data_IF_162693135345
#
_entry.id   IF_162693135345
#
_cell.length_a   1.000
_cell.length_b   1.000
_cell.length_c   1.000
_cell.angle_alpha   90.00
_cell.angle_beta   90.00
_cell.angle_gamma   90.00
#
_symmetry.space_group_name_H-M   'P 1'
#
loop_
_entity.id
_entity.type
_entity.pdbx_description
1 polymer ?
#
# COMPACT_ATOMS: atom_id res chain seq x y z
N UNK A 1 2.05 6.38 14.36
CA UNK A 1 2.18 7.47 15.17
C UNK A 1 0.94 8.50 15.04
N UNK A 2 0.77 9.11 16.42
CA UNK A 2 -0.83 10.08 16.31
C UNK A 2 0.61 11.16 16.21
N UNK A 3 -1.24 12.32 16.28
CA UNK A 3 -0.59 13.88 16.59
C UNK A 3 0.23 14.24 17.93
N UNK A 4 -0.44 13.69 19.31
CA UNK A 4 -0.09 14.22 20.18
C UNK A 4 1.55 13.29 20.89
N UNK A 5 1.54 12.24 19.38
CA UNK A 5 2.85 11.61 20.13
C UNK A 5 4.09 12.47 19.55
N UNK A 6 3.57 12.95 18.07
CA UNK A 6 4.59 13.99 17.32
C UNK A 6 4.70 15.01 17.81
N UNK A 7 4.11 15.46 18.30
CA UNK A 7 3.80 17.32 19.22
C UNK A 7 4.94 16.90 20.81
N UNK A 8 4.52 15.57 20.84
CA UNK A 8 5.41 15.58 22.55
C UNK A 8 7.34 14.87 22.00
N UNK A 9 7.24 14.42 20.67
CA UNK A 9 8.54 14.24 20.69
C UNK A 9 9.62 15.67 20.07
N UNK A 10 8.28 16.46 18.62
CA UNK A 10 8.94 17.87 18.54
C UNK A 10 9.58 18.81 20.41
N UNK A 11 8.08 18.68 21.20
CA UNK A 11 8.73 19.48 22.43
C UNK A 11 9.78 18.89 23.21
N UNK A 12 10.22 17.66 23.41
CA UNK A 12 11.35 17.34 23.62
C UNK A 12 12.51 17.20 22.66
N UNK A 13 12.62 17.14 21.32
CA UNK A 13 13.70 17.70 20.81
C UNK A 13 14.27 19.13 20.91
N UNK A 14 13.41 19.94 21.10
CA UNK A 14 13.34 22.09 21.16
C UNK A 14 14.22 21.42 22.81
N UNK A 15 14.06 20.98 23.75
CA UNK A 15 14.57 21.07 25.43
C UNK A 15 15.85 20.31 25.35
N UNK A 16 16.56 19.58 24.21
CA UNK A 16 17.34 18.29 24.38
C UNK A 16 19.01 19.06 23.48
N UNK A 17 18.26 19.48 22.16
CA UNK A 17 18.89 19.51 20.71
C UNK A 17 19.01 20.87 19.73
N UNK A 18 18.87 22.23 21.22
CA UNK A 18 18.26 23.05 20.29
C UNK A 18 19.64 23.57 19.87
N UNK A 19 21.26 23.59 19.94
CA UNK A 19 22.36 24.10 19.09
C UNK A 19 22.19 22.91 18.25
N UNK A 20 21.56 22.03 17.94
CA UNK A 20 21.94 20.98 16.58
C UNK A 20 21.61 21.37 14.91
N UNK A 21 22.48 21.38 14.51
CA UNK A 21 22.25 22.09 13.05
C UNK A 21 21.44 21.49 12.35
N UNK A 22 20.10 21.77 11.97
CA UNK A 22 18.85 20.71 11.34
C UNK A 22 18.56 21.02 10.02
N UNK A 23 18.67 22.37 9.25
CA UNK A 23 18.50 22.92 8.26
C UNK A 23 19.85 23.94 7.46
N UNK A 24 19.62 24.25 5.97
CA UNK A 24 20.13 24.80 5.37
C UNK A 24 19.70 25.60 4.55
N UNK A 25 19.71 26.77 4.58
CA UNK A 25 18.85 27.51 3.91
C UNK A 25 19.53 28.80 3.32
N UNK A 26 19.73 28.59 1.69
CA UNK A 26 20.81 29.65 1.13
C UNK A 26 22.22 29.67 1.86
N UNK A 27 22.98 28.64 1.63
CA UNK A 27 23.79 27.97 2.46
C UNK A 27 24.14 28.65 3.67
N UNK A 28 23.35 28.76 4.37
CA UNK A 28 23.74 29.42 6.01
C UNK A 28 22.99 27.73 6.55
N UNK A 29 23.73 27.51 7.38
CA UNK A 29 23.30 26.77 8.60
C UNK A 29 22.53 26.81 9.74
N UNK A 30 21.01 26.59 9.69
CA UNK A 30 20.74 26.67 10.74
C UNK A 30 20.41 25.93 11.91
N UNK A 31 20.58 26.16 13.11
CA UNK A 31 20.31 25.52 14.65
C UNK A 31 18.29 24.66 14.29
N UNK A 32 18.75 23.95 15.36
CA UNK A 32 17.03 23.67 15.57
C UNK A 32 16.13 24.62 16.30
N UNK A 33 17.22 25.76 16.97
CA UNK A 33 16.72 27.19 18.33
C UNK A 33 16.44 28.16 16.76
N UNK A 34 17.34 28.24 15.79
CA UNK A 34 17.59 29.38 14.82
C UNK A 34 16.10 29.07 13.49
N UNK A 35 15.42 27.92 13.44
CA UNK A 35 14.63 27.28 12.86
C UNK A 35 13.46 27.67 13.43
N UNK A 36 12.98 27.19 14.91
CA UNK A 36 11.52 27.44 15.83
C UNK A 36 11.74 29.34 15.92
N UNK A 37 12.71 29.94 16.18
CA UNK A 37 13.01 31.45 15.77
C UNK A 37 12.51 32.40 15.21
N UNK A 38 12.88 32.11 13.74
CA UNK A 38 12.15 32.45 12.35
C UNK A 38 10.70 31.92 11.71
N UNK A 39 10.16 30.92 12.43
CA UNK A 39 8.65 30.65 12.84
C UNK A 39 8.20 31.32 13.79
N UNK A 40 8.65 32.28 15.20
CA UNK A 40 8.00 32.81 15.81
C UNK A 40 7.61 31.92 17.04
N UNK A 41 7.81 31.05 16.85
CA UNK A 41 6.92 29.85 17.53
C UNK A 41 8.20 29.40 19.15
N UNK A 42 7.43 28.81 20.61
CA UNK A 42 7.71 28.80 21.32
C UNK A 42 7.37 27.23 21.50
N UNK A 43 8.18 25.84 22.39
CA UNK A 43 7.78 24.93 22.77
C UNK A 43 6.07 24.74 23.57
N UNK A 44 6.14 26.07 23.96
CA UNK A 44 4.95 26.02 24.68
C UNK A 44 3.85 26.38 23.96
N UNK A 45 4.39 27.58 22.78
CA UNK A 45 2.85 27.34 21.71
C UNK A 45 2.30 26.39 21.24
N UNK A 46 3.85 25.80 20.56
CA UNK A 46 2.97 24.10 20.11
C UNK A 46 1.44 23.57 20.65
N UNK A 47 1.06 22.79 19.89
CA UNK A 47 -0.04 22.33 20.74
C UNK A 47 -0.92 21.12 19.40
N UNK A 48 -1.71 20.22 19.30
CA UNK A 48 -2.03 19.78 18.92
C UNK A 48 -2.93 20.48 17.68
N UNK A 49 -3.45 21.60 18.04
CA UNK A 49 -4.15 22.32 16.68
C UNK A 49 -2.98 22.94 16.30
N UNK A 50 -2.23 23.50 16.64
CA UNK A 50 -1.09 24.19 15.89
C UNK A 50 -0.29 23.43 15.12
N UNK A 51 -0.17 22.24 15.34
CA UNK A 51 0.37 21.42 14.54
C UNK A 51 -0.24 21.22 12.74
N UNK A 52 -1.98 21.28 12.92
CA UNK A 52 -2.77 21.68 12.03
C UNK A 52 -2.51 19.90 10.89
N UNK A 53 -2.08 18.91 11.18
CA UNK A 53 -2.10 17.70 11.00
C UNK A 53 -3.18 16.53 10.43
N UNK A 54 -4.42 17.32 11.54
CA UNK A 54 -5.40 16.37 11.11
C UNK A 54 -6.65 16.62 9.88
N UNK A 55 -7.00 15.93 9.09
CA UNK A 55 -7.94 15.65 8.26
C UNK A 55 -8.98 16.32 8.62
N UNK A 56 -9.58 17.22 8.19
CA UNK A 56 -10.97 18.09 8.37
C UNK A 56 -11.98 18.05 7.30
N UNK A 57 -13.35 18.45 7.40
CA UNK A 57 -14.18 18.68 6.42
C UNK A 57 -13.65 19.44 5.46
N UNK A 58 -12.81 20.41 5.46
CA UNK A 58 -12.14 20.39 4.27
C UNK A 58 -11.39 20.06 3.32
N UNK A 59 -10.56 18.87 3.79
CA UNK A 59 -10.26 17.91 3.06
C UNK A 59 -10.97 17.18 2.33
N UNK A 60 -12.08 16.99 2.53
CA UNK A 60 -13.03 16.63 1.84
C UNK A 60 -13.18 16.82 -0.03
N UNK A 61 -12.49 15.87 -0.75
CA UNK A 61 -12.70 15.86 -2.32
C UNK A 61 -11.41 16.79 -2.40
N UNK A 62 -10.53 17.77 -1.65
CA UNK A 62 -9.62 18.26 -1.68
C UNK A 62 -7.77 17.65 -1.51
N UNK A 63 -7.61 16.98 -2.38
CA UNK A 63 -6.31 15.58 -1.92
C UNK A 63 -5.10 16.62 -1.90
N UNK A 64 -5.30 17.71 -2.09
CA UNK A 64 -3.94 19.38 -2.40
C UNK A 64 -3.93 19.77 -0.79
N UNK A 65 -5.26 19.86 0.12
CA UNK A 65 -4.88 20.37 0.99
C UNK A 65 -4.93 18.63 1.36
N UNK A 66 -5.22 17.48 1.54
CA UNK A 66 -4.70 16.79 2.46
C UNK A 66 -3.15 16.35 2.28
N UNK A 67 -1.98 16.93 0.81
CA UNK A 67 -1.28 16.78 0.77
C UNK A 67 -0.26 17.74 1.69
N UNK A 68 -1.10 18.94 1.60
CA UNK A 68 -0.48 20.25 2.82
C UNK A 68 -0.69 19.76 4.14
N UNK A 69 -1.21 18.94 4.57
CA UNK A 69 -1.32 18.33 6.05
C UNK A 69 -0.15 17.25 6.68
N UNK A 70 0.64 17.01 5.38
CA UNK A 70 1.37 16.19 5.71
C UNK A 70 3.26 17.62 6.36
N UNK A 71 2.68 18.55 6.51
CA UNK A 71 3.62 19.82 7.05
C UNK A 71 3.26 20.23 7.88
N UNK A 72 3.89 19.75 9.28
CA UNK A 72 3.28 20.55 10.42
C UNK A 72 3.11 21.74 10.93
N UNK A 73 2.63 22.39 11.34
CA UNK A 73 2.68 23.85 11.40
C UNK A 73 2.34 24.70 9.76
N UNK A 74 1.80 23.71 9.12
CA UNK A 74 1.99 24.49 7.51
C UNK A 74 3.07 24.11 6.96
N UNK A 75 4.32 24.24 7.70
CA UNK A 75 5.88 24.29 7.47
C UNK A 75 6.70 23.25 6.88
N UNK A 76 6.83 23.63 6.09
CA UNK A 76 7.52 22.44 4.95
C UNK A 76 8.98 21.64 5.72
N UNK A 77 9.80 22.87 6.08
CA UNK A 77 11.08 22.74 6.51
C UNK A 77 10.89 22.17 7.79
N UNK A 78 9.83 21.94 8.93
CA UNK A 78 9.45 20.85 10.31
C UNK A 78 9.48 19.51 9.48
N UNK A 79 8.55 19.28 8.62
CA UNK A 79 8.33 17.76 7.77
C UNK A 79 9.48 17.38 7.63
N UNK A 80 10.40 18.43 6.91
CA UNK A 80 11.98 17.73 6.36
C UNK A 80 12.78 17.41 7.15
N UNK A 81 12.59 17.88 8.78
CA UNK A 81 13.74 17.75 10.12
C UNK A 81 13.28 16.77 10.66
N UNK A 82 11.68 16.76 10.87
CA UNK A 82 11.24 15.20 11.11
C UNK A 82 11.11 14.16 10.80
N UNK A 83 10.14 14.41 9.30
CA UNK A 83 9.43 13.40 8.80
C UNK A 83 9.84 13.35 7.66
N UNK A 84 11.23 13.47 7.37
CA UNK A 84 11.83 12.47 5.99
C UNK A 84 13.32 11.85 6.53
N UNK A 85 13.57 11.17 5.72
CA UNK A 85 14.87 9.96 5.55
C UNK A 85 15.93 10.53 5.29
N UNK A 86 16.05 11.36 4.26
CA UNK A 86 17.27 12.45 3.71
C UNK A 86 16.85 13.59 4.18
N UNK A 87 17.76 14.10 4.66
CA UNK A 87 17.84 15.64 5.24
C UNK A 87 18.99 16.12 5.93
N UNK A 88 19.47 17.35 6.78
CA UNK A 88 20.89 17.59 6.70
C UNK A 88 20.61 16.88 8.37
N UNK A 89 20.43 16.52 8.76
CA UNK A 89 20.76 15.44 10.03
C UNK A 89 20.46 13.66 9.96
N UNK A 90 20.76 13.20 8.49
CA UNK A 90 20.19 11.91 8.35
C UNK A 90 19.33 11.37 8.21
N UNK A 91 17.69 11.76 8.47
CA UNK A 91 17.13 11.47 9.54
C UNK A 91 16.92 10.99 10.60
N UNK A 92 18.06 11.29 11.57
CA UNK A 92 17.88 10.82 12.48
C UNK A 92 16.35 10.92 13.67
N UNK A 93 15.41 12.29 13.59
CA UNK A 93 14.42 12.21 14.19
C UNK A 93 13.06 11.36 13.73
N UNK A 94 13.32 11.44 12.55
CA UNK A 94 12.05 10.51 11.82
C UNK A 94 12.52 8.90 12.18
N UNK A 95 13.58 8.47 12.58
CA UNK A 95 14.36 7.03 12.46
C UNK A 95 14.13 6.91 13.86
N UNK A 96 14.33 8.05 15.00
CA UNK A 96 13.83 8.12 16.40
C UNK A 96 12.23 7.72 16.45
N UNK A 97 11.59 8.58 16.16
CA UNK A 97 10.20 8.34 16.00
C UNK A 97 9.51 7.49 15.58
N UNK A 98 10.34 6.98 14.42
CA UNK A 98 9.64 5.36 13.95
C UNK A 98 10.09 4.04 15.21
N UNK A 99 11.31 4.20 15.63
CA UNK A 99 11.65 3.22 16.69
C UNK A 99 10.63 3.70 17.56
N UNK A 100 10.18 4.32 18.34
CA UNK A 100 9.35 4.34 19.15
C UNK A 100 7.86 3.58 18.96
N UNK A 101 7.53 4.10 17.63
CA UNK A 101 6.61 3.66 17.75
C UNK A 101 6.88 1.62 17.40
N UNK A 102 8.20 1.35 16.76
CA UNK A 102 8.03 0.43 17.05
C UNK A 102 8.07 -0.71 18.21
N UNK A 103 8.19 0.16 19.20
CA UNK A 103 8.97 -0.17 20.58
C UNK A 103 7.34 -0.55 21.12
N UNK A 104 6.37 0.26 20.63
CA UNK A 104 4.89 0.32 21.44
C UNK A 104 4.23 -0.93 20.61
N UNK A 105 4.25 -1.09 19.12
CA UNK A 105 4.10 -2.16 18.33
C UNK A 105 5.01 -3.79 19.04
N UNK A 106 6.04 -3.72 19.42
CA UNK A 106 6.43 -4.95 20.11
C UNK A 106 5.66 -5.45 21.64
N UNK A 107 5.37 -4.38 22.11
CA UNK A 107 4.75 -4.03 23.63
C UNK A 107 3.67 -5.04 23.11
N UNK A 108 2.72 -4.36 22.30
CA UNK A 108 1.73 -5.01 21.90
C UNK A 108 1.76 -6.00 21.13
N UNK A 109 0.82 -6.91 22.15
CA UNK A 109 0.90 -8.64 22.20
C UNK A 109 0.34 -8.91 20.06
N UNK A 110 -0.09 -8.28 19.68
CA UNK A 110 -1.11 -8.78 18.56
C UNK A 110 -1.03 -7.70 17.27
N UNK A 111 -0.96 -6.66 17.25
CA UNK A 111 -0.87 -5.45 16.74
C UNK A 111 0.82 -5.86 15.56
N UNK A 112 0.58 -5.83 14.47
CA UNK A 112 1.97 -5.72 13.43
C UNK A 112 1.30 -4.65 12.61
N UNK A 113 2.48 -4.48 11.46
CA UNK A 113 2.66 -3.40 10.73
C UNK A 113 3.00 -3.82 9.76
N UNK A 114 2.48 -3.25 8.06
CA UNK A 114 2.94 -2.81 7.14
C UNK A 114 3.28 -1.85 6.84
N UNK A 115 4.40 -0.83 7.02
CA UNK A 115 4.49 0.53 6.68
C UNK A 115 4.75 0.90 5.55
N UNK A 116 4.38 1.97 4.97
CA UNK A 116 5.15 2.89 3.51
C UNK A 116 6.27 3.16 3.21
N UNK A 117 7.15 3.17 3.02
CA UNK A 117 8.10 4.25 2.28
C UNK A 117 8.70 4.87 0.88
N UNK A 118 8.72 6.08 0.68
CA UNK A 118 8.54 6.41 -0.72
C UNK A 118 10.09 6.30 -1.45
N UNK A 119 10.27 5.63 -2.44
CA UNK A 119 11.19 5.92 -3.75
C UNK A 119 10.20 6.59 -4.86
N UNK A 120 10.76 7.28 -5.06
CA UNK A 120 10.52 8.32 -6.35
C UNK A 120 10.95 8.23 -7.69
N UNK A 121 12.34 7.77 -8.04
CA UNK A 121 12.87 7.56 -8.75
C UNK A 121 13.47 8.26 -9.92
N UNK A 122 13.74 9.68 -8.73
CA UNK A 122 14.47 10.63 -9.52
C UNK A 122 15.50 10.48 -9.90
N UNK A 123 16.22 9.37 -8.66
CA UNK A 123 17.72 9.25 -8.99
C UNK A 123 18.26 8.05 -8.54
N UNK A 124 18.99 7.33 -8.89
CA UNK A 124 19.73 5.90 -8.91
C UNK A 124 19.90 5.92 -7.56
N UNK A 125 20.60 6.79 -6.50
CA UNK A 125 21.38 6.92 -5.53
C UNK A 125 20.30 6.75 -4.17
N UNK A 126 18.48 7.40 -4.64
CA UNK A 126 17.27 7.10 -3.73
C UNK A 126 17.75 5.61 -2.79
N UNK A 127 17.47 4.73 -3.16
CA UNK A 127 18.30 3.56 -2.86
C UNK A 127 19.04 3.52 -1.98
N UNK A 128 20.02 3.57 -2.11
CA UNK A 128 20.99 3.30 -0.79
C UNK A 128 21.11 4.63 -0.34
N UNK A 129 20.65 5.64 -0.56
CA UNK A 129 20.09 6.82 0.85
C UNK A 129 19.31 6.12 1.72
N UNK A 130 18.38 5.84 1.43
CA UNK A 130 17.15 4.71 2.57
C UNK A 130 17.67 4.13 2.92
N UNK A 131 18.45 3.41 2.31
CA UNK A 131 18.59 1.52 2.90
C UNK A 131 20.18 1.92 3.79
N UNK A 132 20.97 2.86 3.41
CA UNK A 132 21.52 3.68 4.79
C UNK A 132 20.91 4.41 5.85
N UNK A 133 20.06 5.21 5.43
CA UNK A 133 19.31 5.52 6.65
C UNK A 133 18.53 4.32 7.75
N UNK A 134 17.95 3.33 7.02
CA UNK A 134 17.66 2.18 7.87
C UNK A 134 18.18 1.59 8.85
N UNK A 135 19.75 0.72 7.96
CA UNK A 135 20.54 -0.18 8.67
C UNK A 135 21.50 0.82 9.55
N UNK A 136 21.32 2.34 9.18
CA UNK A 136 22.72 3.20 10.15
C UNK A 136 21.74 3.50 11.32
N UNK A 137 20.65 3.88 11.53
CA UNK A 137 19.58 3.76 13.03
C UNK A 137 19.31 2.94 13.22
N UNK A 138 19.23 1.55 12.69
CA UNK A 138 18.86 0.13 12.70
C UNK A 138 17.42 0.74 13.11
N UNK A 139 16.64 0.88 12.12
CA UNK A 139 15.36 0.97 11.98
C UNK A 139 14.87 -0.36 11.21
N UNK A 140 14.20 -1.35 12.35
CA UNK A 140 13.43 -2.87 12.46
C UNK A 140 13.36 -3.39 13.10
N UNK A 141 12.30 -3.75 13.07
CA UNK A 141 11.62 -4.76 14.02
C UNK A 141 10.72 -5.92 13.66
N UNK A 142 10.61 -7.02 14.41
CA UNK A 142 9.71 -8.81 14.27
C UNK A 142 8.23 -8.15 13.33
N UNK A 143 8.14 -7.10 14.10
CA UNK A 143 6.47 -6.78 14.36
C UNK A 143 6.20 -6.20 12.96
N UNK A 144 7.04 -5.24 11.85
CA UNK A 144 6.97 -4.46 10.79
C UNK A 144 7.72 -4.66 9.52
N UNK A 145 6.87 -4.47 8.44
CA UNK A 145 7.48 -5.15 7.43
C UNK A 145 7.31 -3.52 6.38
N UNK A 146 7.95 -3.53 5.47
CA UNK A 146 7.91 -1.78 4.60
C UNK A 146 7.67 -2.68 3.11
N UNK A 147 6.55 -1.81 2.55
CA UNK A 147 6.35 -1.72 1.36
C UNK A 147 6.97 -0.09 0.29
N UNK A 148 7.25 -0.70 -0.52
CA UNK A 148 8.20 0.58 -1.19
C UNK A 148 6.99 1.21 -2.07
N UNK A 149 6.48 2.81 -1.67
CA UNK A 149 5.50 3.21 -2.42
C UNK A 149 6.03 4.51 -3.39
N UNK A 150 5.90 3.77 -4.46
CA UNK A 150 6.37 4.83 -5.49
C UNK A 150 5.34 5.92 -6.27
N UNK A 151 5.26 7.27 -5.85
CA UNK A 151 4.27 8.28 -6.48
C UNK A 151 4.60 8.24 -8.06
N UNK A 152 3.25 8.38 -8.33
CA UNK A 152 3.36 8.39 -9.92
C UNK A 152 3.03 10.12 -10.10
N UNK A 153 4.46 10.62 -9.94
CA UNK A 153 4.62 11.86 -9.83
C UNK A 153 5.59 12.74 -11.31
N UNK A 154 5.70 11.59 -12.66
CA UNK A 154 6.39 11.59 -13.51
C UNK A 154 6.14 13.20 -14.50
N UNK A 155 4.97 13.41 -14.62
CA UNK A 155 5.01 14.74 -15.08
C UNK A 155 5.69 15.76 -14.42
N UNK A 156 5.48 15.58 -13.17
CA UNK A 156 6.40 16.63 -12.27
C UNK A 156 7.63 17.01 -12.22
N UNK A 157 8.37 16.01 -12.04
CA UNK A 157 9.72 15.34 -12.36
C UNK A 157 10.31 15.86 -13.88
N UNK A 158 9.67 15.59 -14.95
CA UNK A 158 9.80 16.02 -16.48
C UNK A 158 9.57 17.42 -16.31
N UNK A 159 8.26 18.54 -16.13
CA UNK A 159 8.65 19.43 -16.35
C UNK A 159 9.54 20.30 -15.51
N UNK A 160 10.21 19.56 -14.75
CA UNK A 160 11.26 20.17 -13.78
C UNK A 160 12.82 19.48 -14.75
N UNK A 161 12.66 19.16 -15.49
CA UNK A 161 13.84 18.28 -16.20
C UNK A 161 14.84 17.25 -15.46
N UNK A 162 14.01 16.80 -14.46
CA UNK A 162 14.95 15.81 -13.85
C UNK A 162 14.84 14.56 -14.45
N UNK A 163 14.09 14.17 -14.96
CA UNK A 163 14.33 13.28 -15.77
C UNK A 163 13.65 13.38 -17.55
N UNK A 164 14.39 12.87 -18.00
CA UNK A 164 14.36 12.88 -19.93
C UNK A 164 13.02 11.82 -20.24
N UNK A 165 13.11 10.89 -19.81
CA UNK A 165 11.47 10.14 -19.99
C UNK A 165 11.83 9.02 -19.26
N UNK A 166 9.95 8.51 -19.33
CA UNK A 166 9.93 7.68 -18.30
C UNK A 166 11.09 6.44 -17.79
N UNK A 167 11.28 6.28 -18.94
CA UNK A 167 12.73 4.88 -19.11
C UNK A 167 13.85 5.41 -17.60
N UNK A 168 14.38 6.45 -17.68
CA UNK A 168 15.06 7.04 -16.24
C UNK A 168 14.54 6.65 -14.92
N UNK A 169 13.29 7.13 -14.70
CA UNK A 169 12.56 6.60 -13.89
C UNK A 169 12.35 5.54 -13.43
N UNK A 170 12.24 4.41 -14.18
CA UNK A 170 12.25 3.24 -14.12
C UNK A 170 13.60 2.17 -13.47
N UNK A 171 14.34 3.06 -14.71
CA UNK A 171 15.99 2.25 -14.34
C UNK A 171 16.32 2.97 -12.66
N UNK A 172 16.08 4.31 -12.03
CA UNK A 172 16.36 4.46 -11.24
C UNK A 172 15.65 3.81 -9.55
N UNK A 173 14.17 3.08 -9.93
CA UNK A 173 13.57 2.31 -9.26
C UNK A 173 14.23 1.05 -9.70
N UNK A 174 14.65 0.41 -10.60
CA UNK A 174 14.73 -1.12 -10.35
C UNK A 174 16.37 -1.47 -11.10
N UNK A 175 17.16 -0.58 -11.36
CA UNK A 175 18.85 -1.09 -11.51
C UNK A 175 19.63 -1.38 -10.51
N UNK A 176 19.10 -0.46 -9.50
CA UNK A 176 20.16 -0.52 -8.20
C UNK A 176 19.24 -2.07 -7.05
N UNK A 177 18.11 -2.06 -7.56
CA UNK A 177 17.50 -3.50 -7.55
C UNK A 177 18.14 -4.79 -7.91
N UNK A 178 18.44 -4.56 -9.14
CA UNK A 178 19.11 -5.78 -10.08
C UNK A 178 20.67 -5.55 -9.30
N UNK A 179 21.68 -4.62 -9.45
CA UNK A 179 22.90 -4.07 -9.01
C UNK A 179 22.67 -5.37 -7.23
N UNK A 180 22.09 -4.96 -6.62
CA UNK A 180 22.17 -5.24 -5.49
C UNK A 180 21.91 -6.83 -5.00
N UNK A 181 20.93 -7.41 -6.33
CA UNK A 181 20.30 -8.88 -5.87
C UNK A 181 21.66 -9.82 -7.30
N UNK A 182 22.08 -8.83 -7.92
CA UNK A 182 23.84 -9.33 -8.92
C UNK A 182 24.94 -9.26 -8.19
N UNK A 183 25.17 -8.85 -7.49
CA UNK A 183 26.37 -8.50 -6.58
C UNK A 183 26.15 -7.48 -5.33
N UNK A 184 25.69 -8.05 -4.32
CA UNK A 184 25.38 -7.73 -3.20
C UNK A 184 26.13 -6.65 -2.24
N UNK A 185 27.65 -7.09 -2.63
CA UNK A 185 28.56 -6.60 -1.98
C UNK A 185 28.83 -4.90 -2.39
N UNK A 186 28.01 -4.74 -3.85
CA UNK A 186 28.88 -2.98 -4.35
C UNK A 186 26.71 -2.04 -3.61
N UNK A 187 26.35 -2.90 -3.05
CA UNK A 187 25.43 -2.27 -1.98
C UNK A 187 24.88 -3.32 -0.99
N UNK A 188 25.87 -3.20 0.07
CA UNK A 188 25.94 -3.72 1.58
C UNK A 188 24.71 -3.51 2.29
N UNK A 189 23.95 -2.10 2.49
CA UNK A 189 23.40 -1.83 2.97
C UNK A 189 21.88 -2.11 2.27
N UNK A 190 21.83 -1.83 0.84
CA UNK A 190 20.69 -2.07 0.26
C UNK A 190 19.82 -3.58 0.71
N UNK A 191 21.30 -4.38 0.59
CA UNK A 191 21.44 -5.84 0.59
C UNK A 191 20.33 -6.18 1.79
N UNK A 192 21.00 -6.39 2.89
CA UNK A 192 20.15 -5.77 4.29
C UNK A 192 19.05 -4.62 4.07
N UNK A 193 18.43 -4.18 3.69
CA UNK A 193 17.08 -3.56 3.54
C UNK A 193 16.26 -4.51 3.30
N UNK A 194 16.47 -5.31 1.83
CA UNK A 194 15.59 -5.71 1.18
C UNK A 194 15.16 -7.09 2.06
N UNK A 195 15.81 -7.62 2.92
CA UNK A 195 15.23 -8.54 3.59
C UNK A 195 14.14 -8.43 4.33
N UNK A 196 14.09 -7.03 4.55
CA UNK A 196 12.50 -6.33 5.38
C UNK A 196 11.67 -5.69 4.12
N UNK A 197 11.71 -5.43 2.96
CA UNK A 197 10.57 -4.90 2.05
C UNK A 197 9.97 -6.12 1.24
N UNK A 198 8.71 -6.15 1.58
CA UNK A 198 7.65 -7.24 1.07
C UNK A 198 7.57 -6.51 0.13
N UNK A 199 7.11 -5.36 -0.85
CA UNK A 199 6.26 -5.37 -2.11
C UNK A 199 6.72 -3.26 -2.59
N UNK A 200 6.31 -3.91 -3.82
CA UNK A 200 5.66 -2.34 -4.14
C UNK A 200 4.14 -1.95 -4.02
N UNK A 201 4.01 -0.54 -3.94
CA UNK A 201 2.94 0.22 -3.62
C UNK A 201 3.38 1.37 -4.82
N UNK A 202 1.68 1.66 -5.56
CA UNK A 202 1.76 2.57 -6.73
C UNK A 202 0.89 3.98 -5.92
N UNK A 203 1.19 5.03 -5.96
CA UNK A 203 0.31 5.69 -4.98
C UNK A 203 0.47 7.19 -5.83
N UNK A 204 -1.09 7.90 -5.54
CA UNK A 204 -0.77 9.74 -5.98
C UNK A 204 -2.34 9.78 -5.88
N UNK A 205 -3.10 10.63 -6.33
CA UNK A 205 -4.19 11.20 -5.76
C UNK A 205 -5.11 10.44 -7.93
N UNK A 206 -5.70 9.28 -7.42
CA UNK A 206 -6.31 8.67 -8.53
C UNK A 206 -7.33 9.27 -9.24
N UNK A 207 -7.89 10.21 -8.76
CA UNK A 207 -8.94 11.18 -9.08
C UNK A 207 -8.36 12.12 -10.40
N UNK A 208 -7.02 12.76 -10.22
CA UNK A 208 -6.31 13.16 -11.43
C UNK A 208 -6.84 12.62 -12.79
N UNK A 209 -7.38 13.51 -13.89
CA UNK A 209 -7.63 12.94 -15.38
C UNK A 209 -6.68 12.39 -15.71
N UNK A 210 -6.60 11.34 -16.31
CA UNK A 210 -5.96 10.95 -17.28
C UNK A 210 -6.01 10.85 -19.59
N UNK A 211 -4.95 11.09 -19.77
CA UNK A 211 -5.33 11.96 -21.02
C UNK A 211 -5.55 10.65 -22.19
N UNK A 212 -4.62 9.42 -21.40
CA UNK A 212 -3.47 8.48 -22.44
C UNK A 212 -4.50 7.12 -21.90
N UNK A 213 -4.95 6.68 -23.00
CA UNK A 213 -5.49 5.07 -22.73
C UNK A 213 -4.18 3.95 -22.71
N UNK A 214 -3.95 3.09 -21.95
CA UNK A 214 -2.77 2.31 -22.28
C UNK A 214 -3.06 1.37 -23.11
N UNK A 215 -2.63 1.18 -24.44
CA UNK A 215 -2.95 0.21 -25.39
C UNK A 215 -1.50 -0.07 -26.15
N UNK A 216 -2.09 -0.90 -27.25
CA UNK A 216 -0.66 -1.66 -28.30
C UNK A 216 0.18 -0.39 -28.93
N UNK A 217 -0.80 0.69 -29.00
CA UNK A 217 -0.27 2.07 -29.52
C UNK A 217 0.29 3.12 -28.89
N UNK A 218 0.48 2.77 -27.17
CA UNK A 218 1.20 3.36 -26.33
C UNK A 218 3.03 3.43 -26.54
N UNK A 219 3.48 4.75 -26.29
CA UNK A 219 4.96 4.63 -26.61
C UNK A 219 5.60 3.66 -25.52
N UNK A 220 6.60 3.05 -25.89
CA UNK A 220 7.81 2.42 -25.10
C UNK A 220 8.19 3.82 -23.78
N UNK A 221 8.45 3.27 -22.53
CA UNK A 221 9.10 4.02 -22.13
C UNK A 221 9.80 5.14 -21.77
N UNK A 222 10.81 4.12 -23.32
CA UNK A 222 12.51 5.28 -23.50
C UNK A 222 12.00 6.22 -24.42
N UNK A 223 10.56 6.21 -25.22
CA UNK A 223 9.83 6.92 -25.77
C UNK A 223 8.75 7.89 -25.47
N UNK A 224 8.01 7.55 -24.10
CA UNK A 224 7.33 8.36 -23.25
C UNK A 224 8.46 9.49 -23.04
N UNK A 225 8.74 10.78 -23.44
CA UNK A 225 9.19 12.25 -23.25
C UNK A 225 8.30 13.25 -22.87
N UNK A 226 7.18 12.80 -23.16
CA UNK A 226 6.10 14.06 -23.34
C UNK A 226 5.92 14.15 -21.27
N UNK A 227 5.55 15.87 -21.42
CA UNK A 227 5.13 15.93 -20.09
C UNK A 227 3.78 15.56 -19.52
N UNK A 228 3.11 15.32 -20.17
CA UNK A 228 1.60 14.35 -19.72
C UNK A 228 2.24 13.37 -18.84
N UNK A 229 1.53 13.02 -17.75
CA UNK A 229 1.87 11.53 -16.81
C UNK A 229 1.26 10.48 -17.66
N UNK A 230 2.18 9.28 -17.79
CA UNK A 230 1.59 8.21 -18.12
C UNK A 230 0.51 7.73 -16.90
N UNK A 231 -0.22 7.28 -17.90
CA UNK A 231 -1.66 6.68 -16.82
C UNK A 231 -1.74 5.61 -15.73
N UNK A 232 -2.30 5.52 -15.08
CA UNK A 232 -2.17 4.20 -14.28
C UNK A 232 -1.68 3.23 -14.30
N UNK A 233 -2.64 2.25 -15.47
CA UNK A 233 -2.41 1.07 -16.18
C UNK A 233 -0.92 0.95 -16.73
N UNK A 234 -0.13 2.01 -17.40
CA UNK A 234 1.54 2.17 -17.50
C UNK A 234 1.84 1.81 -16.24
N UNK A 235 1.73 2.60 -15.46
CA UNK A 235 2.64 2.25 -14.23
C UNK A 235 2.45 1.08 -13.79
N UNK A 236 1.47 0.85 -13.51
CA UNK A 236 1.21 -0.61 -12.87
C UNK A 236 2.26 -1.80 -13.62
N UNK A 237 1.87 -1.51 -15.20
CA UNK A 237 2.35 -2.91 -16.27
C UNK A 237 3.95 -2.70 -15.81
N UNK A 238 4.17 -1.29 -16.18
CA UNK A 238 6.03 -1.91 -16.22
C UNK A 238 6.93 -2.07 -14.73
N UNK A 239 6.23 -1.06 -13.85
CA UNK A 239 6.56 -1.71 -12.21
C UNK A 239 6.19 -3.56 -12.34
N UNK A 240 5.19 -4.44 -12.49
CA UNK A 240 5.00 -5.80 -12.43
C UNK A 240 5.71 -6.09 -13.33
N UNK A 241 6.33 -5.34 -14.60
CA UNK A 241 7.16 -6.55 -15.74
C UNK A 241 8.55 -6.83 -15.13
N UNK A 242 8.93 -5.33 -14.36
CA UNK A 242 10.59 -5.15 -14.08
C UNK A 242 10.35 -6.17 -13.13
N UNK A 243 9.33 -6.26 -11.78
CA UNK A 243 9.59 -6.70 -10.41
C UNK A 243 9.37 -8.23 -10.51
N UNK A 244 8.81 -8.88 -11.81
CA UNK A 244 8.72 -9.87 -11.90
C UNK A 244 9.75 -10.72 -12.63
N UNK A 245 10.63 -9.91 -12.81
CA UNK A 245 11.86 -10.37 -14.22
C UNK A 245 12.88 -10.07 -13.00
N UNK A 246 12.69 -9.19 -12.43
CA UNK A 246 13.88 -9.41 -10.95
C UNK A 246 13.46 -10.51 -9.75
N UNK A 247 12.20 -10.69 -9.76
CA UNK A 247 11.73 -11.60 -8.23
C UNK A 247 11.96 -13.15 -9.21
N UNK A 248 12.51 -13.30 -10.24
CA UNK A 248 12.82 -14.51 -11.08
C UNK A 248 14.33 -14.69 -10.58
N UNK A 249 15.27 -13.42 -10.61
CA UNK A 249 16.75 -13.50 -10.24
C UNK A 249 16.72 -14.01 -8.93
N UNK A 250 15.85 -13.05 -8.04
CA UNK A 250 15.90 -13.16 -6.80
C UNK A 250 16.11 -14.29 -6.47
N UNK A 251 14.98 -15.10 -6.56
CA UNK A 251 14.12 -16.64 -6.62
C UNK A 251 15.61 -17.94 -6.70
N UNK A 252 15.76 -17.53 -7.53
CA UNK A 252 17.20 -18.00 -8.78
C UNK A 252 18.38 -18.04 -7.27
N UNK A 253 18.31 -16.90 -6.51
CA UNK A 253 19.62 -16.87 -6.01
C UNK A 253 18.89 -16.98 -4.35
N UNK A 254 17.75 -17.47 -4.25
CA UNK A 254 17.25 -17.58 -2.63
C UNK A 254 17.14 -16.38 -2.43
N UNK A 255 17.01 -15.31 -2.64
CA UNK A 255 16.65 -13.79 -1.66
C UNK A 255 15.11 -13.47 -1.67
N UNK A 256 14.77 -12.98 -0.55
CA UNK A 256 13.44 -12.26 -0.47
C UNK A 256 12.40 -11.96 -2.22
N UNK A 257 11.39 -11.96 -2.43
CA UNK A 257 10.80 -11.48 -3.37
C UNK A 257 9.78 -10.70 -3.20
N UNK A 258 9.55 -9.95 -3.77
CA UNK A 258 8.38 -8.92 -3.85
C UNK A 258 7.44 -8.78 -3.99
N UNK A 259 6.12 -8.41 -3.88
CA UNK A 259 4.77 -8.56 -4.17
C UNK A 259 4.62 -7.03 -4.69
N UNK A 260 3.00 -6.94 -5.73
CA UNK A 260 2.61 -5.53 -6.42
C UNK A 260 1.47 -5.44 -5.48
N UNK A 261 1.25 -4.24 -4.59
CA UNK A 261 -0.02 -4.07 -3.72
C UNK A 261 -0.30 -2.60 -3.65
N UNK A 262 -0.62 -1.97 -4.72
CA UNK A 262 -1.18 -0.80 -5.16
C UNK A 262 -2.54 0.15 -4.23
N UNK A 263 -1.95 0.98 -4.33
CA UNK A 263 -3.68 1.96 -4.10
C UNK A 263 -4.41 1.93 -4.99
N UNK A 264 -5.62 1.28 -5.32
CA UNK A 264 -6.06 0.85 -6.66
C UNK A 264 -8.06 1.27 -5.92
N UNK A 265 -8.39 2.12 -6.90
CA UNK A 265 -9.98 2.34 -7.03
C UNK A 265 -10.82 2.98 -5.77
N UNK A 266 -9.60 4.07 -4.81
CA UNK A 266 -10.00 4.82 -4.01
C UNK A 266 -10.83 5.81 -4.82
N UNK A 267 -9.94 6.55 -5.88
CA UNK A 267 -10.56 7.11 -6.83
C UNK A 267 -11.07 6.48 -8.56
N UNK A 268 -10.85 7.89 -9.30
CA UNK A 268 -10.42 7.46 -10.59
C UNK A 268 -11.30 6.79 -11.54
N UNK A 269 -11.22 6.32 -12.54
CA UNK A 269 -11.91 5.69 -13.36
C UNK A 269 -11.65 3.71 -13.34
N UNK A 270 -12.66 3.14 -13.60
CA UNK A 270 -12.66 1.40 -13.28
C UNK A 270 -11.74 0.57 -13.77
N UNK A 271 -11.12 0.98 -14.87
CA UNK A 271 -9.76 0.05 -15.50
C UNK A 271 -8.08 0.40 -14.60
N UNK A 272 -8.77 1.25 -13.78
CA UNK A 272 -7.29 0.70 -12.64
C UNK A 272 -7.16 -0.57 -11.90
N UNK A 273 -8.64 -0.40 -11.79
CA UNK A 273 -8.99 -1.79 -10.73
C UNK A 273 -8.76 -3.48 -11.80
N UNK A 274 -9.42 -2.87 -12.91
CA UNK A 274 -9.00 -4.20 -13.81
C UNK A 274 -7.31 -4.64 -14.42
N UNK A 275 -6.52 -3.18 -14.22
CA UNK A 275 -5.19 -2.99 -14.05
C UNK A 275 -4.52 -4.04 -12.80
N UNK A 276 -5.17 -3.71 -11.76
CA UNK A 276 -4.58 -4.24 -10.41
C UNK A 276 -4.94 -5.50 -10.19
N UNK A 277 -6.34 -6.15 -10.60
CA UNK A 277 -6.85 -7.59 -10.86
C UNK A 277 -6.16 -8.51 -11.63
N UNK A 278 -5.06 -7.83 -12.56
CA UNK A 278 -4.58 -8.60 -13.50
C UNK A 278 -3.14 -8.98 -12.75
N UNK A 279 -2.40 -7.69 -12.20
CA UNK A 279 -0.99 -7.85 -12.03
C UNK A 279 -0.68 -7.99 -10.12
N UNK A 280 -1.90 -7.34 -9.15
CA UNK A 280 -1.58 -7.20 -7.91
C UNK A 280 -1.80 -8.19 -7.38
N UNK A 281 -0.99 -8.64 -6.29
CA UNK A 281 -1.22 -9.72 -5.22
C UNK A 281 -2.76 -9.20 -4.54
N UNK A 282 -2.76 -7.35 -4.44
CA UNK A 282 -3.90 -7.36 -3.47
C UNK A 282 -4.12 -5.74 -3.66
N UNK A 283 -5.17 -5.24 -3.12
CA UNK A 283 -5.03 -3.89 -3.46
C UNK A 283 -5.58 -2.88 -2.19
N UNK A 284 -4.92 -1.47 -2.00
CA UNK A 284 -5.48 -0.47 -0.95
C UNK A 284 -6.66 0.24 -1.51
N UNK A 285 -7.64 0.36 -0.82
CA UNK A 285 -9.27 0.85 -0.48
C UNK A 285 -10.39 0.13 -1.40
N UNK A 286 -9.77 -0.11 -3.16
CA UNK A 286 -10.89 -0.55 -3.48
C UNK A 286 -12.67 -0.40 -3.53
N UNK A 287 -12.96 1.22 -3.00
CA UNK A 287 -14.05 1.61 -2.96
C UNK A 287 -14.96 1.51 -4.35
N UNK A 288 -14.18 1.90 -5.47
CA UNK A 288 -15.09 1.77 -7.03
C UNK A 288 -15.69 0.52 -7.27
N UNK A 289 -15.34 -0.42 -6.79
CA UNK A 289 -15.98 -2.11 -7.38
C UNK A 289 -17.31 -2.04 -6.83
N UNK A 290 -17.41 -1.20 -5.81
CA UNK A 290 -19.31 -1.34 -5.73
C UNK A 290 -20.12 -0.90 -6.78
N UNK A 291 -19.08 0.21 -8.13
CA UNK A 291 -19.89 0.59 -9.37
C UNK A 291 -19.35 -0.10 -10.54
N UNK A 292 -18.76 -1.59 -10.38
CA UNK A 292 -18.31 -2.73 -11.35
C UNK A 292 -18.52 -3.83 -10.86
N UNK A 293 -20.25 -4.60 -10.82
CA UNK A 293 -20.45 -5.90 -10.30
C UNK A 293 -19.74 -6.57 -10.42
N UNK A 294 -19.66 -6.67 -12.58
CA UNK A 294 -18.67 -7.93 -12.47
C UNK A 294 -17.25 -7.89 -12.01
N UNK A 295 -16.68 -6.61 -11.90
CA UNK A 295 -15.16 -6.80 -11.74
C UNK A 295 -15.11 -7.02 -10.33
N UNK A 296 -16.29 -6.81 -9.14
CA UNK A 296 -16.22 -7.07 -7.56
C UNK A 296 -16.46 -8.50 -7.58
N UNK A 297 -17.23 -9.60 -8.67
CA UNK A 297 -17.20 -10.70 -8.53
C UNK A 297 -16.24 -11.87 -8.63
N UNK A 298 -15.51 -11.20 -10.08
CA UNK A 298 -14.24 -11.48 -10.12
C UNK A 298 -13.35 -10.99 -8.89
N UNK A 299 -13.06 -9.96 -8.30
CA UNK A 299 -12.11 -10.04 -7.20
C UNK A 299 -12.50 -10.96 -6.04
N UNK A 300 -13.99 -11.77 -5.82
CA UNK A 300 -14.48 -12.55 -5.48
C UNK A 300 -13.98 -14.16 -5.43
N UNK A 301 -14.21 -14.22 -6.43
CA UNK A 301 -13.77 -15.28 -7.44
C UNK A 301 -12.40 -15.83 -7.02
N UNK A 302 -11.47 -14.70 -7.15
CA UNK A 302 -10.31 -14.95 -7.20
C UNK A 302 -9.79 -14.77 -6.17
N UNK A 303 -10.51 -14.29 -5.25
CA UNK A 303 -10.17 -14.24 -3.53
C UNK A 303 -9.06 -12.99 -3.41
N UNK A 304 -8.85 -11.99 -4.19
CA UNK A 304 -7.62 -10.78 -4.50
C UNK A 304 -8.00 -9.64 -3.01
N UNK A 305 -7.13 -9.99 -2.21
CA UNK A 305 -7.42 -9.16 -1.04
C UNK A 305 -7.56 -7.67 -1.24
N UNK A 306 -8.51 -6.59 -0.45
CA UNK A 306 -8.54 -5.63 0.03
C UNK A 306 -8.48 -4.87 1.24
N UNK A 307 -7.27 -3.89 1.45
CA UNK A 307 -7.32 -3.38 2.41
C UNK A 307 -7.88 -2.18 2.38
N UNK A 308 -8.72 -2.48 3.53
CA UNK A 308 -9.77 -1.07 3.32
C UNK A 308 -9.74 0.09 4.34
N UNK A 309 -9.82 1.57 4.34
CA UNK A 309 -9.07 2.17 5.40
C UNK A 309 -10.18 3.53 5.95
N UNK A 310 -11.95 2.95 6.25
CA UNK A 310 -13.05 3.75 6.28
C UNK A 310 -12.95 5.08 6.90
N UNK A 311 -12.03 5.45 7.89
CA UNK A 311 -12.08 6.71 8.65
C UNK A 311 -11.00 7.78 7.21
N UNK A 312 -10.17 7.19 7.09
CA UNK A 312 -9.26 8.15 6.20
C UNK A 312 -10.73 8.47 4.85
N UNK A 313 -11.22 7.20 4.25
CA UNK A 313 -11.97 7.18 2.99
C UNK A 313 -13.64 8.13 3.59
N UNK A 314 -13.62 8.25 4.68
CA UNK A 314 -14.68 9.19 5.50
C UNK A 314 -14.35 10.60 5.40
N UNK A 315 -12.68 11.19 5.49
CA UNK A 315 -12.33 12.41 5.56
C UNK A 315 -12.17 12.87 4.09
N UNK A 316 -11.97 11.85 3.00
CA UNK A 316 -11.61 12.49 1.74
C UNK A 316 -12.57 12.02 0.73
N UNK A 317 -13.79 11.11 0.54
CA UNK A 317 -14.11 10.83 -0.15
C UNK A 317 -15.40 10.08 -0.50
N UNK A 318 -15.82 9.77 0.47
CA UNK A 318 -17.72 9.09 1.03
C UNK A 318 -17.93 8.90 2.73
N UNK A 319 -18.99 9.77 3.10
CA UNK A 319 -19.49 9.28 4.45
C UNK A 319 -19.26 7.97 4.71
N UNK A 320 -18.78 7.66 6.28
CA UNK A 320 -18.75 6.41 6.54
C UNK A 320 -19.59 5.19 6.23
N UNK A 321 -21.09 5.69 6.78
CA UNK A 321 -21.76 4.81 5.98
C UNK A 321 -22.28 4.33 4.72
N UNK A 322 -21.46 5.12 3.90
CA UNK A 322 -21.36 4.73 2.43
C UNK A 322 -20.75 3.86 2.33
N UNK A 323 -19.31 3.65 2.85
CA UNK A 323 -18.31 3.15 2.70
C UNK A 323 -18.67 1.05 2.91
N UNK A 324 -18.09 0.71 1.64
CA UNK A 324 -18.81 -0.56 1.24
C UNK A 324 -18.05 -1.90 1.53
N UNK A 325 -17.25 -1.59 2.63
CA UNK A 325 -16.98 -2.99 3.43
C UNK A 325 -17.35 -3.73 3.95
N UNK A 326 -18.69 -2.88 4.38
CA UNK A 326 -19.88 -4.34 5.47
C UNK A 326 -20.22 -4.85 3.99
N UNK A 327 -20.73 -4.68 3.05
CA UNK A 327 -21.24 -5.00 1.70
C UNK A 327 -19.81 -6.39 1.10
N UNK A 328 -18.92 -5.92 1.02
CA UNK A 328 -17.70 -6.85 0.32
C UNK A 328 -17.66 -8.15 1.36
N UNK A 329 -17.83 -7.79 2.78
CA UNK A 329 -17.38 -9.15 3.76
C UNK A 329 -18.84 -9.77 3.59
N UNK A 330 -20.18 -9.17 3.40
CA UNK A 330 -21.15 -9.67 3.72
C UNK A 330 -21.27 -10.84 2.42
N UNK A 331 -20.63 -10.18 1.07
CA UNK A 331 -20.11 -11.15 -0.36
C UNK A 331 -19.25 -12.19 0.33
N UNK A 332 -18.75 -11.91 0.78
CA UNK A 332 -17.48 -12.47 1.19
C UNK A 332 -16.35 -12.30 0.12
N UNK A 333 -16.04 -11.28 0.19
CA UNK A 333 -14.97 -10.47 -0.40
C UNK A 333 -13.74 -10.86 0.19
N UNK A 334 -12.21 -11.04 0.16
CA UNK A 334 -11.16 -10.94 0.77
C UNK A 334 -10.82 -9.19 1.84
N UNK A 335 -11.69 -8.97 2.45
CA UNK A 335 -11.56 -7.52 2.37
C UNK A 335 -10.85 -7.53 4.42
N UNK A 336 -10.17 -6.56 4.55
CA UNK A 336 -9.60 -6.22 5.59
C UNK A 336 -9.66 -4.84 6.11
N UNK A 337 -9.48 -4.41 7.55
CA UNK A 337 -9.44 -2.88 7.82
C UNK A 337 -7.66 -2.72 8.12
N UNK A 338 -7.75 -1.60 7.61
CA UNK A 338 -6.45 -0.72 7.78
C UNK A 338 -6.60 0.82 8.20
N UNK A 339 -5.23 1.63 8.35
CA UNK A 339 -5.50 2.76 9.05
C UNK A 339 -5.20 4.01 8.29
N UNK A 340 -4.43 3.98 6.94
CA UNK A 340 -3.73 4.65 5.86
C UNK A 340 -3.19 5.67 6.46
N UNK A 341 -3.29 6.91 7.54
CA UNK A 341 -2.37 7.67 8.00
C UNK A 341 -2.87 7.96 8.86
N UNK A 342 -2.74 7.40 10.55
CA UNK A 342 -2.74 7.64 11.78
C UNK A 342 -2.64 9.01 11.93
N UNK A 343 -1.51 9.75 11.50
CA UNK A 343 -1.69 10.92 12.35
C UNK A 343 -2.56 12.13 11.57
N UNK A 344 -3.13 11.65 10.61
CA UNK A 344 -4.48 12.33 9.75
C UNK A 344 -5.33 12.15 10.28
N UNK A 345 -5.93 10.91 10.61
CA UNK A 345 -7.25 10.50 10.76
C UNK A 345 -7.68 10.10 11.90
N UNK A 346 -7.13 9.53 12.91
CA UNK A 346 -6.96 8.88 14.28
C UNK A 346 -6.67 9.47 15.40
N UNK A 347 -7.30 9.61 16.39
CA UNK A 347 -7.63 9.96 18.15
C UNK A 347 -6.84 9.83 18.75
N UNK A 348 -6.85 8.01 18.55
CA UNK A 348 -6.12 7.33 20.02
C UNK A 348 -4.77 6.95 20.11
N UNK A 349 -4.14 6.33 20.96
CA UNK A 349 -3.00 5.76 20.56
C UNK A 349 -2.98 4.47 20.23
N UNK A 350 -4.74 3.93 19.78
CA UNK A 350 -4.02 2.42 18.68
C UNK A 350 -4.87 2.90 17.61
N UNK A 351 -4.24 3.33 17.00
CA UNK A 351 -5.29 3.69 15.46
C UNK A 351 -5.92 2.25 15.00
N UNK A 352 -5.35 1.23 14.70
CA UNK A 352 -5.99 0.10 14.67
C UNK A 352 -7.32 -0.67 15.15
N UNK A 353 -7.25 -0.40 16.30
CA UNK A 353 -8.49 -0.93 17.50
C UNK A 353 -8.98 0.38 17.46
N UNK A 354 -9.44 1.45 17.23
CA UNK A 354 -9.91 2.75 16.64
C UNK A 354 -11.03 1.76 15.26
N UNK A 355 -10.10 1.78 13.98
CA UNK A 355 -10.65 1.58 13.12
C UNK A 355 -11.68 0.34 13.83
N UNK A 356 -11.13 -0.76 14.11
CA UNK A 356 -12.07 -1.85 14.36
C UNK A 356 -12.97 -1.30 15.81
N UNK A 357 -12.93 -0.91 16.23
CA UNK A 357 -13.84 -0.51 17.31
C UNK A 357 -15.02 0.39 16.59
N UNK A 358 -14.92 1.62 15.76
CA UNK A 358 -15.70 2.60 14.96
C UNK A 358 -16.57 1.39 13.94
N UNK A 359 -15.84 0.31 13.16
CA UNK A 359 -16.33 -0.29 12.50
C UNK A 359 -17.84 -1.22 13.19
N UNK A 360 -17.32 -1.43 14.34
CA UNK A 360 -18.08 -2.57 15.14
C UNK A 360 -19.22 -1.50 15.43
N UNK A 361 -18.96 -0.39 16.39
CA UNK A 361 -20.39 0.19 16.77
C UNK A 361 -21.45 0.85 15.48
N UNK A 362 -20.71 1.45 14.40
CA UNK A 362 -21.07 1.37 13.19
C UNK A 362 -22.32 0.59 12.63
N UNK A 363 -21.40 -0.47 11.68
CA UNK A 363 -22.02 -1.46 11.20
C UNK A 363 -22.31 -2.75 11.99
N UNK A 364 -22.21 -2.63 13.25
CA UNK A 364 -22.99 -3.73 14.25
C UNK A 364 -22.28 -5.11 13.55
N UNK A 365 -21.09 -5.34 13.60
CA UNK A 365 -20.24 -6.21 13.17
C UNK A 365 -20.03 -7.42 14.57
N UNK A 366 -20.13 -8.17 14.01
CA UNK A 366 -20.00 -9.38 15.26
C UNK A 366 -19.18 -9.29 15.58
N UNK A 367 -18.08 -10.60 16.77
CA UNK A 367 -17.35 -10.87 17.47
C UNK A 367 -16.81 -12.03 16.28
N UNK A 368 -17.00 -12.51 15.41
CA UNK A 368 -16.98 -13.48 14.32
C UNK A 368 -16.45 -12.55 13.23
N UNK A 369 -17.02 -11.55 12.38
CA UNK A 369 -16.89 -10.56 11.82
C UNK A 369 -15.71 -9.95 12.02
N UNK A 370 -15.43 -9.37 13.09
CA UNK A 370 -13.87 -9.30 13.26
C UNK A 370 -12.92 -10.01 13.04
N UNK A 371 -12.98 -10.61 13.76
CA UNK A 371 -12.18 -11.95 14.07
C UNK A 371 -11.58 -12.34 12.28
N UNK A 372 -13.15 -12.20 11.59
CA UNK A 372 -12.82 -13.00 10.13
C UNK A 372 -11.75 -11.38 9.15
N UNK A 373 -12.06 -10.41 10.00
CA UNK A 373 -11.55 -9.41 9.09
C UNK A 373 -9.82 -9.62 9.32
N UNK A 374 -9.56 -9.75 10.75
CA UNK A 374 -8.49 -9.68 11.17
C UNK A 374 -7.77 -11.15 10.76
N UNK A 375 -8.40 -12.15 10.87
CA UNK A 375 -7.45 -13.44 10.10
C UNK A 375 -7.26 -13.05 8.58
N UNK A 376 -8.19 -12.48 7.57
CA UNK A 376 -8.22 -11.71 6.20
C UNK A 376 -6.77 -11.06 6.29
N UNK A 377 -6.58 -9.76 6.97
CA UNK A 377 -5.23 -9.16 7.24
C UNK A 377 -4.11 -10.27 7.11
N UNK A 378 -3.89 -11.31 8.23
CA UNK A 378 -2.49 -12.04 8.49
C UNK A 378 -2.63 -12.64 6.91
N UNK A 379 -3.37 -13.21 6.38
CA UNK A 379 -3.57 -14.10 5.21
C UNK A 379 -2.95 -13.19 3.95
N UNK A 380 -3.20 -11.35 3.73
CA UNK A 380 -3.13 -10.68 2.87
C UNK A 380 -1.48 -9.96 3.18
N UNK A 381 -1.08 -10.21 4.52
CA UNK A 381 0.22 -9.74 5.01
C UNK A 381 1.49 -10.33 4.45
N UNK A 382 2.70 -9.43 4.12
CA UNK A 382 3.94 -10.00 3.73
C UNK A 382 4.63 -10.42 4.62
N UNK A 383 4.31 -11.13 5.86
CA UNK A 383 4.87 -12.18 6.75
C UNK A 383 5.13 -13.42 6.01
N UNK A 384 6.34 -14.14 6.72
CA UNK A 384 6.64 -15.12 6.44
C UNK A 384 5.85 -15.97 6.59
N UNK A 385 5.94 -17.35 6.01
CA UNK A 385 5.56 -18.84 6.48
C UNK A 385 5.08 -18.88 7.51
N UNK A 386 6.63 -19.27 8.42
CA UNK A 386 7.11 -19.11 9.54
C UNK A 386 5.99 -18.39 10.33
N UNK A 387 5.44 -16.95 10.94
CA UNK A 387 4.75 -16.52 11.02
C UNK A 387 3.27 -16.84 11.07
N UNK A 388 2.79 -16.71 9.42
CA UNK A 388 1.67 -16.90 9.39
C UNK A 388 0.87 -18.02 9.56
N UNK A 389 2.25 -19.51 9.78
CA UNK A 389 2.12 -20.41 10.29
C UNK A 389 1.93 -20.91 11.97
N UNK A 390 2.49 -19.91 12.29
CA UNK A 390 2.21 -19.61 13.87
C UNK A 390 1.07 -18.99 14.34
N UNK A 391 0.56 -17.40 13.43
CA UNK A 391 -0.78 -17.09 13.74
C UNK A 391 -1.44 -17.46 13.56
N UNK A 392 -1.96 -18.27 12.50
CA UNK A 392 -3.13 -18.99 11.79
C UNK A 392 -3.10 -20.13 12.44
N UNK A 393 -2.05 -21.27 12.33
CA UNK A 393 -2.05 -22.61 12.15
C UNK A 393 -1.15 -23.41 11.41
N UNK A 394 -0.42 -24.56 11.60
CA UNK A 394 0.33 -24.76 11.06
C UNK A 394 -0.55 -25.49 9.48
N UNK A 395 -1.82 -25.66 9.66
CA UNK A 395 -2.53 -26.26 8.26
C UNK A 395 -2.99 -24.67 7.37
N UNK A 396 -2.89 -23.53 7.69
CA UNK A 396 -3.05 -22.04 6.80
C UNK A 396 -3.52 -22.28 5.60
N UNK A 397 -2.53 -22.98 4.74
CA UNK A 397 -2.51 -23.24 3.34
C UNK A 397 -2.88 -23.97 2.82
N UNK A 398 -3.73 -24.74 3.92
CA UNK A 398 -5.46 -25.71 3.14
C UNK A 398 -6.60 -24.91 2.83
N UNK A 399 -7.04 -25.00 1.77
CA UNK A 399 -8.81 -24.31 1.75
C UNK A 399 -9.56 -24.86 2.29
N UNK A 400 -10.68 -23.59 2.76
CA UNK A 400 -11.86 -24.64 3.86
C UNK A 400 -11.47 -24.98 5.10
N UNK A 401 -12.43 -25.47 6.21
CA UNK A 401 -12.43 -25.65 7.69
C UNK A 401 -10.78 -26.39 7.97
N UNK A 402 -10.15 -26.62 7.18
CA UNK A 402 -9.05 -27.53 7.08
C UNK A 402 -7.90 -26.73 7.48
N UNK A 403 -8.22 -25.52 7.20
CA UNK A 403 -6.93 -24.35 6.84
C UNK A 403 -7.50 -23.82 8.73
N UNK A 404 -8.05 -23.66 9.16
CA UNK A 404 -8.85 -22.99 9.70
C UNK A 404 -8.36 -23.75 11.21
N UNK A 405 -7.52 -23.07 12.47
CA UNK A 405 -7.38 -23.18 13.79
C UNK A 405 -8.30 -22.05 14.81
N UNK A 406 -9.28 -22.97 14.94
CA UNK A 406 -10.19 -21.44 15.63
C UNK A 406 -9.61 -21.31 17.27
N UNK A 407 -8.64 -22.29 17.88
CA UNK A 407 -8.10 -21.56 18.71
C UNK A 407 -7.37 -20.39 18.81
N UNK A 408 -6.35 -20.00 17.26
CA UNK A 408 -5.69 -19.31 17.20
C UNK A 408 -6.51 -17.95 16.54
N UNK A 409 -7.26 -18.34 15.43
CA UNK A 409 -8.00 -17.29 14.52
C UNK A 409 -8.99 -16.83 15.37
N UNK A 410 -9.67 -17.86 16.27
CA UNK A 410 -11.31 -17.31 17.08
C UNK A 410 -12.50 -17.48 15.73
N UNK A 411 -12.11 -17.30 14.46
CA UNK A 411 -13.22 -17.81 13.43
C UNK A 411 -13.77 -18.86 13.50
N UNK A 412 -14.97 -19.09 13.90
CA UNK A 412 -15.98 -20.39 13.98
C UNK A 412 -15.84 -21.56 12.54
N UNK A 413 -15.63 -22.64 12.31
CA UNK A 413 -15.28 -23.51 11.55
C UNK A 413 -16.73 -23.78 10.77
N UNK A 414 -17.53 -23.36 11.03
CA UNK A 414 -18.72 -22.80 10.70
C UNK A 414 -19.15 -21.98 9.42
N UNK A 415 -18.27 -20.61 10.06
CA UNK A 415 -18.39 -19.77 9.03
C UNK A 415 -16.88 -20.16 7.92
N UNK A 416 -16.25 -20.43 8.44
CA UNK A 416 -14.94 -20.58 7.11
C UNK A 416 -15.77 -22.20 6.31
N UNK A 417 -16.22 -22.76 6.71
CA UNK A 417 -16.73 -23.77 5.59
C UNK A 417 -18.13 -22.48 4.71
N UNK A 418 -18.86 -22.32 5.58
CA UNK A 418 -20.00 -21.17 4.41
C UNK A 418 -19.24 -20.48 3.43
N UNK A 419 -18.04 -20.01 3.59
CA UNK A 419 -17.24 -19.19 3.29
C UNK A 419 -16.77 -20.13 1.68
N UNK A 420 -16.37 -21.01 2.44
CA UNK A 420 -15.40 -21.93 1.01
C UNK A 420 -16.39 -22.66 0.07
N UNK A 421 -17.79 -23.52 0.83
CA UNK A 421 -18.62 -24.02 -0.05
C UNK A 421 -19.77 -22.90 -0.89
N UNK A 422 -19.62 -21.78 -0.57
CA UNK A 422 -20.53 -20.63 -1.33
C UNK A 422 -19.43 -20.07 -2.54
N UNK A 423 -18.11 -20.12 -2.12
CA UNK A 423 -17.32 -19.93 -3.34
C UNK A 423 -17.03 -21.16 -4.06
N UNK A 424 -17.10 -22.50 -3.71
CA UNK A 424 -17.00 -23.58 -4.47
C UNK A 424 -18.24 -23.64 -5.66
N UNK A 425 -19.11 -23.55 -4.97
CA UNK A 425 -20.64 -23.66 -5.77
C UNK A 425 -20.55 -22.24 -6.66
N UNK A 426 -19.97 -21.17 -6.42
CA UNK A 426 -19.96 -19.94 -7.63
C UNK A 426 -19.19 -20.39 -8.70
N UNK A 427 -17.92 -20.90 -8.32
CA UNK A 427 -17.12 -21.44 -9.35
C UNK A 427 -17.85 -22.59 -10.21
N UNK A 428 -18.33 -23.54 -9.30
CA UNK A 428 -18.98 -24.52 -10.33
C UNK A 428 -19.76 -24.29 -11.20
N UNK A 429 -20.72 -22.99 -10.92
CA UNK A 429 -21.82 -22.12 -11.74
C UNK A 429 -20.82 -21.84 -12.95
N UNK A 430 -20.10 -21.09 -12.44
CA UNK A 430 -19.16 -20.45 -14.13
C UNK A 430 -18.58 -21.51 -14.87
N UNK A 431 -17.60 -22.36 -14.02
CA UNK A 431 -17.30 -23.50 -14.62
C UNK A 431 -18.56 -24.21 -15.66
N UNK A 432 -19.59 -24.65 -15.39
CA UNK A 432 -20.52 -24.95 -15.78
C UNK A 432 -21.48 -24.02 -16.81
N UNK A 433 -21.53 -23.23 -16.54
CA UNK A 433 -22.07 -22.30 -17.84
C UNK A 433 -21.10 -22.12 -19.11
N UNK A 434 -19.92 -22.07 -18.53
CA UNK A 434 -18.80 -22.10 -19.85
C UNK A 434 -18.74 -23.61 -20.39
N UNK A 435 -18.40 -24.55 -20.05
CA UNK A 435 -19.15 -25.71 -20.47
C UNK A 435 -19.91 -25.94 -21.26
N UNK A 436 -21.29 -25.67 -20.95
CA UNK A 436 -22.89 -25.67 -21.34
C UNK A 436 -22.56 -24.77 -23.33
N UNK A 437 -21.90 -23.84 -23.03
CA UNK A 437 -21.66 -22.60 -23.93
C UNK A 437 -20.96 -23.32 -25.02
N UNK A 438 -19.21 -24.03 -24.51
CA UNK A 438 -18.87 -25.14 -25.40
C UNK A 438 -19.48 -26.13 -26.01
N UNK A 439 -20.54 -26.99 -24.93
CA UNK A 439 -21.41 -27.85 -26.26
C UNK A 439 -21.90 -27.56 -27.32
N UNK A 440 -22.86 -26.13 -27.18
CA UNK A 440 -23.47 -25.74 -27.60
C UNK A 440 -23.15 -25.15 -29.20
N UNK A 441 -21.94 -24.73 -28.67
CA UNK A 441 -21.04 -24.45 -29.99
C UNK A 441 -20.43 -25.19 -31.19
N UNK A 442 -19.95 -26.61 -30.41
CA UNK A 442 -20.00 -27.93 -31.94
C UNK A 442 -21.04 -27.91 -32.75
N UNK A 443 -20.50 -27.46 -33.62
CA UNK A 443 -21.77 -27.60 -35.24
C UNK A 443 -21.94 -29.09 -35.40
N UNK A 444 -23.62 -29.60 -35.66
CA UNK A 444 -23.28 -31.03 -35.58
C UNK A 444 -22.42 -31.41 -37.30
N UNK A 445 -21.53 -32.22 -36.90
CA UNK A 445 -21.08 -32.50 -38.50
C UNK A 445 -22.27 -32.93 -39.53
N UNK A 446 -22.11 -32.41 -40.51
CA UNK A 446 -23.45 -32.01 -41.34
C UNK A 446 -23.54 -33.88 -41.78
N UNK A 447 -24.68 -34.17 -41.46
CA UNK A 447 -24.39 -35.49 -41.73
C UNK A 447 -25.11 -36.29 -43.64
N UNK A 448 -23.96 -36.87 -43.68
CA UNK A 448 -23.57 -37.24 -44.89
C UNK A 448 -24.62 -37.50 -46.22
N UNK A 449 -24.22 -36.73 -47.44
CA UNK A 449 -24.40 -37.01 -48.52
C UNK A 449 -24.64 -38.16 -48.67
N UNK A 450 -26.20 -38.89 -48.78
CA UNK A 450 -26.61 -40.03 -48.93
C UNK A 450 -26.09 -39.97 -50.67
N UNK A 451 -25.47 -40.76 -50.94
CA UNK A 451 -25.44 -40.59 -52.80
C UNK A 451 -26.34 -41.54 -53.14
N UNK A 452 -26.95 -41.09 -54.64
CA UNK A 452 -27.75 -41.93 -55.06
C UNK A 452 -27.16 -43.21 -55.90
N UNK A 453 -27.86 -44.36 -54.99
CA UNK A 453 -27.16 -45.72 -55.80
C UNK A 453 -27.88 -45.83 -56.97
N UNK A 454 -27.38 -47.20 -57.66
CA UNK A 454 -27.30 -47.06 -59.11
C UNK A 454 -28.62 -48.41 -59.34
N UNK A 455 -29.67 -47.66 -59.70
CA UNK A 455 -30.07 -48.47 -61.02
C UNK A 455 -31.69 -47.59 -61.91
#
# INVERSE_FOLDING_TARGET
>A
MNQKHLLRFIKRAMKRHLEEIVHVEQGREQTLREVFESMNLTAYDLSVDTLDMHADRNTFHRFDKFNAKYNPIGESVLREIFIKTDNRVSGKYFAHIIKEVMSDLEESKYQNAELRLSIYGRSRDEWDKLACWAVKHRVHSPNVRWLVQVPRLFDVYRTKGQLANFQEMLENIFLPLFEATVHPASHPELHLFLEHVDGFDSVDDESKPENHVFNLESPLPEAWVEEDNPPYAYYLYYTFANMATLNHLRRQRGFHTFVLRPHCGEAGPIHHLVSAFMLAENISHGLLLRKAPVLQYLYYLAQIGIAMSPLSNNSLFLSYHRNPLPEYLSRGLMVSLSTDDPLQFHFTKEPLMEEYSIATQVWKLSSCDMCELARNSVLMSGFSHKVKSHWLGPNYTKEGPEGNDIRRTNVPDIRVGYRYETLCQELALITQAVQSEMLETIPEESGVTTSPGPQ
#
